data_IF_173976229561
#
_entry.id   IF_173976229561
#
_cell.length_a   1.000
_cell.length_b   1.000
_cell.length_c   1.000
_cell.angle_alpha   90.00
_cell.angle_beta   90.00
_cell.angle_gamma   90.00
#
_symmetry.space_group_name_H-M   'P 1'
#
loop_
_entity.id
_entity.type
_entity.pdbx_description
1 polymer ?
#
# COMPACT_ATOMS: atom_id res chain seq x y z
N UNK A 1 -0.50 -4.22 0.00
CA UNK A 1 0.12 -5.48 -0.54
C UNK A 1 1.68 -4.53 -1.16
N UNK A 2 3.30 -4.79 -0.83
CA UNK A 2 3.59 -4.27 -1.15
C UNK A 2 5.06 -4.97 -1.84
N UNK A 3 4.95 -5.05 -2.83
CA UNK A 3 6.03 -6.17 -3.45
C UNK A 3 7.99 -5.34 -4.03
N UNK A 4 7.99 -5.83 -3.69
CA UNK A 4 10.04 -5.65 -3.75
C UNK A 4 10.61 -5.55 -5.72
N UNK A 5 11.05 -4.91 -6.26
CA UNK A 5 11.52 -5.50 -7.44
C UNK A 5 12.65 -4.57 -7.57
N UNK A 6 13.82 -5.16 -8.19
CA UNK A 6 15.13 -4.36 -8.43
C UNK A 6 15.35 -3.67 -9.79
N UNK A 7 15.12 -2.69 -10.46
CA UNK A 7 15.44 -1.51 -11.51
C UNK A 7 16.35 -2.22 -12.13
N UNK A 8 16.52 -2.22 -13.77
CA UNK A 8 17.71 -2.67 -14.03
C UNK A 8 18.98 -2.07 -13.97
N UNK A 9 18.82 -0.69 -13.21
CA UNK A 9 19.84 0.33 -12.79
C UNK A 9 20.38 -0.07 -11.57
N UNK A 10 19.55 -1.53 -10.92
CA UNK A 10 20.18 -1.81 -9.63
C UNK A 10 19.52 -1.05 -8.23
N UNK A 11 18.55 0.13 -8.45
CA UNK A 11 18.07 0.86 -7.72
C UNK A 11 17.02 -0.21 -7.27
N UNK A 12 16.29 -0.48 -6.03
CA UNK A 12 15.44 -1.11 -5.62
C UNK A 12 14.34 -0.42 -5.84
N UNK A 13 13.46 -0.70 -5.96
CA UNK A 13 11.56 0.07 -6.10
C UNK A 13 11.05 -0.81 -4.87
N UNK A 14 9.82 -0.21 -4.43
CA UNK A 14 8.94 -0.32 -3.54
C UNK A 14 7.62 -0.48 -4.21
N UNK A 15 7.08 -0.99 -5.24
CA UNK A 15 5.38 -0.88 -5.00
C UNK A 15 4.49 -1.17 -4.10
N UNK A 16 3.82 -0.25 -4.53
CA UNK A 16 2.36 -0.20 -3.14
C UNK A 16 0.76 -0.11 -3.73
N UNK A 17 0.70 -0.76 -3.70
CA UNK A 17 -0.90 -1.93 -3.64
C UNK A 17 -1.96 -1.81 -2.20
N UNK A 18 -3.04 -0.76 -2.53
CA UNK A 18 -4.01 -0.97 -1.58
C UNK A 18 -4.88 -1.50 -1.82
N UNK A 19 -5.58 -2.30 -0.59
CA UNK A 19 -6.89 -3.14 -1.16
C UNK A 19 -8.03 -2.66 -0.26
N UNK A 20 -8.89 -2.86 -0.27
CA UNK A 20 -9.97 -2.04 0.86
C UNK A 20 -11.51 -2.91 0.32
N UNK A 21 -12.44 -2.61 1.51
CA UNK A 21 -14.26 -3.17 1.05
C UNK A 21 -14.76 -2.13 1.08
N UNK A 22 -15.30 -1.36 0.32
CA UNK A 22 -15.78 0.02 0.25
C UNK A 22 -17.08 -0.27 0.49
N UNK A 23 -17.12 1.18 1.73
CA UNK A 23 -18.38 0.68 2.42
C UNK A 23 -19.74 1.29 1.48
N UNK A 24 -20.58 0.38 1.05
CA UNK A 24 -21.70 0.70 0.39
C UNK A 24 -22.79 0.81 1.34
N UNK A 25 -22.83 2.61 0.97
CA UNK A 25 -23.86 3.29 2.23
C UNK A 25 -25.26 2.61 2.40
N UNK A 26 -25.70 1.57 1.56
CA UNK A 26 -26.87 0.39 2.07
C UNK A 26 -26.95 -1.37 2.09
N UNK A 27 -26.47 -1.40 3.10
CA UNK A 27 -26.81 -2.97 3.24
C UNK A 27 -26.15 -3.61 4.42
N UNK A 28 -26.17 -3.42 5.41
CA UNK A 28 -25.09 -4.20 6.58
C UNK A 28 -25.67 -5.54 6.68
N UNK A 29 -26.42 -5.99 5.25
CA UNK A 29 -26.68 -7.77 5.30
C UNK A 29 -26.29 -8.05 3.70
N UNK A 30 -25.91 -7.56 3.10
CA UNK A 30 -25.41 -8.00 1.73
C UNK A 30 -23.98 -8.98 1.87
N UNK A 31 -24.53 -10.83 1.74
CA UNK A 31 -23.40 -11.56 1.35
C UNK A 31 -22.38 -11.16 0.67
N UNK A 32 -22.05 -10.18 -0.35
CA UNK A 32 -21.62 -10.10 -1.36
C UNK A 32 -20.53 -8.77 -1.23
N UNK A 33 -19.58 -8.79 -0.21
CA UNK A 33 -18.66 -7.77 0.15
C UNK A 33 -17.70 -7.73 -1.23
N UNK A 34 -17.58 -6.52 -1.91
CA UNK A 34 -16.33 -6.46 -3.14
C UNK A 34 -15.08 -6.05 -2.69
N UNK A 35 -14.35 -6.81 -2.71
CA UNK A 35 -12.92 -6.26 -2.76
C UNK A 35 -12.20 -5.53 -3.60
N UNK A 36 -12.26 -4.33 -3.54
CA UNK A 36 -11.34 -3.68 -4.54
C UNK A 36 -9.64 -3.65 -4.03
N UNK A 37 -8.90 -3.65 -5.21
CA UNK A 37 -7.11 -3.30 -5.29
C UNK A 37 -6.89 -2.43 -5.96
N UNK A 38 -6.48 -1.43 -5.76
CA UNK A 38 -5.71 -0.24 -6.58
C UNK A 38 -4.25 0.16 -6.24
N UNK A 39 -3.28 0.10 -7.45
CA UNK A 39 -1.96 0.50 -7.58
C UNK A 39 -1.66 1.88 -7.75
N UNK A 40 -1.03 1.95 -6.22
CA UNK A 40 -0.76 3.57 -6.46
C UNK A 40 0.30 4.06 -6.75
N UNK A 41 1.81 3.13 -6.69
CA UNK A 41 2.72 3.37 -7.58
C UNK A 41 3.87 2.33 -7.06
N UNK A 42 5.14 3.10 -7.01
CA UNK A 42 6.09 2.76 -7.05
C UNK A 42 7.25 3.81 -6.10
N UNK A 43 7.90 3.54 -5.13
CA UNK A 43 8.64 4.14 -4.46
C UNK A 43 10.26 4.15 -4.97
N UNK A 44 11.21 4.59 -5.44
CA UNK A 44 12.69 4.31 -5.18
C UNK A 44 13.18 4.37 -4.15
N UNK A 45 14.05 3.31 -3.39
CA UNK A 45 14.55 3.05 -1.74
C UNK A 45 16.11 3.31 -2.74
N UNK A 46 16.69 4.37 -1.84
CA UNK A 46 18.11 4.13 -1.49
C UNK A 46 18.70 3.35 -0.43
N UNK A 47 18.31 2.98 0.33
CA UNK A 47 18.51 2.14 1.43
C UNK A 47 17.41 1.26 2.16
N UNK A 48 17.77 0.04 1.76
CA UNK A 48 16.97 -1.18 2.06
C UNK A 48 16.78 -1.49 4.04
N UNK A 49 16.67 -0.02 4.83
CA UNK A 49 16.56 -0.14 6.38
C UNK A 49 15.13 -0.21 6.46
N UNK A 50 14.37 -0.68 7.35
CA UNK A 50 13.18 -1.00 8.44
C UNK A 50 12.67 0.26 8.44
N UNK A 51 13.17 1.40 8.88
CA UNK A 51 13.30 2.54 9.56
C UNK A 51 12.98 3.29 8.63
N UNK A 52 13.46 3.26 7.24
CA UNK A 52 13.49 4.17 6.03
C UNK A 52 12.21 3.75 5.07
N UNK A 53 11.85 2.58 5.05
CA UNK A 53 10.76 1.58 4.18
C UNK A 53 9.78 2.18 4.98
N UNK A 54 9.53 2.16 6.25
CA UNK A 54 8.29 2.92 6.98
C UNK A 54 7.80 4.10 7.04
N UNK A 55 9.15 4.76 7.40
CA UNK A 55 8.97 6.43 7.14
C UNK A 55 8.48 6.35 5.43
N UNK A 56 9.13 6.21 4.56
CA UNK A 56 8.60 6.25 3.13
C UNK A 56 7.35 5.94 2.57
N UNK A 57 7.03 4.96 3.28
CA UNK A 57 5.27 4.12 3.29
C UNK A 57 4.46 5.24 4.13
N UNK A 58 4.63 5.50 4.95
CA UNK A 58 3.92 6.66 5.49
C UNK A 58 3.81 7.82 4.70
N UNK A 59 5.17 8.62 4.27
CA UNK A 59 4.99 9.69 3.47
C UNK A 59 4.03 9.44 2.79
N UNK A 60 4.12 8.66 1.58
CA UNK A 60 3.60 8.16 0.59
C UNK A 60 2.25 8.02 0.61
N UNK A 61 1.11 7.19 1.76
CA UNK A 61 0.04 7.33 2.06
C UNK A 61 -0.50 8.71 2.31
N UNK A 62 0.42 9.55 3.39
CA UNK A 62 -0.15 11.12 3.81
C UNK A 62 -0.43 11.64 2.57
N UNK A 63 0.92 11.64 1.52
CA UNK A 63 0.34 12.27 0.11
C UNK A 63 -0.58 11.68 -0.95
N UNK A 64 -1.21 11.02 -0.36
CA UNK A 64 -2.72 10.40 -1.19
C UNK A 64 -3.47 10.56 -0.25
N UNK A 65 -3.13 11.25 0.95
CA UNK A 65 -4.10 11.57 2.03
C UNK A 65 -4.89 10.23 2.21
N UNK A 66 -4.33 9.03 2.46
CA UNK A 66 -4.81 8.30 2.84
C UNK A 66 -4.80 7.77 4.40
N UNK A 67 -5.97 8.01 5.47
CA UNK A 67 -5.67 8.22 6.50
C UNK A 67 -5.17 6.63 7.32
N UNK A 68 -4.13 6.88 8.13
CA UNK A 68 -3.45 5.70 8.28
C UNK A 68 -4.14 4.82 9.27
N UNK A 69 -4.95 5.70 10.02
CA UNK A 69 -6.32 5.18 11.21
C UNK A 69 -6.88 3.96 10.28
N UNK A 70 -7.19 4.09 8.75
CA UNK A 70 -7.89 3.47 8.33
C UNK A 70 -7.35 1.89 7.47
N UNK A 71 -6.04 2.12 7.87
CA UNK A 71 -5.17 0.90 7.59
C UNK A 71 -4.89 -0.38 8.53
N UNK A 72 -5.91 -1.63 8.39
CA UNK A 72 -6.17 -2.50 9.10
C UNK A 72 -4.86 -2.99 9.18
N UNK A 73 -3.67 -3.70 7.86
CA UNK A 73 -3.29 -4.21 7.91
C UNK A 73 -2.09 -4.03 6.76
N UNK A 74 -0.76 -4.40 7.16
CA UNK A 74 0.50 -3.74 5.98
C UNK A 74 0.84 -5.56 5.83
N UNK A 75 1.09 -6.14 4.37
CA UNK A 75 1.38 -6.90 3.51
C UNK A 75 2.82 -6.31 3.04
N UNK A 76 3.74 -7.57 2.72
CA UNK A 76 4.88 -7.27 2.21
C UNK A 76 5.13 -8.48 1.44
N UNK A 77 5.61 -8.53 0.70
CA UNK A 77 6.12 -9.79 -0.36
C UNK A 77 7.68 -9.86 -0.11
N UNK A 78 8.38 -10.95 0.29
CA UNK A 78 9.89 -11.21 0.67
C UNK A 78 10.57 -12.21 0.33
#
# INVERSE_FOLDING_TARGET
MADECRDIRGTQQLSIVIRFVPNSNNCTTDKNYVVKEYFLGFIPLEKFDATTLANNIVEFLNHWKIPLESCICLCFDG
#
